data_IF_441287634335
#
_entry.id   IF_441287634335
#
_cell.length_a   1.000
_cell.length_b   1.000
_cell.length_c   1.000
_cell.angle_alpha   90.00
_cell.angle_beta   90.00
_cell.angle_gamma   90.00
#
_symmetry.space_group_name_H-M   'P 1'
#
loop_
_entity.id
_entity.type
_entity.pdbx_description
1 polymer ?
#
# COMPACT_ATOMS: atom_id res chain seq x y z
N UNK A 1 7.66 -18.88 -3.79
CA UNK A 1 8.73 -19.59 -4.51
C UNK A 1 8.30 -19.31 -6.38
N UNK A 2 7.09 -18.82 -6.09
CA UNK A 2 7.24 -18.70 -7.86
C UNK A 2 7.49 -17.29 -8.26
N UNK A 3 7.05 -16.32 -7.16
CA UNK A 3 7.54 -14.72 -7.27
C UNK A 3 9.05 -14.57 -7.31
N UNK A 4 9.60 -15.62 -6.84
CA UNK A 4 11.12 -15.26 -7.10
C UNK A 4 11.89 -15.54 -8.40
N UNK A 5 11.22 -16.37 -9.26
CA UNK A 5 11.09 -16.83 -10.55
C UNK A 5 11.29 -15.92 -11.90
N UNK A 6 10.40 -14.51 -11.50
CA UNK A 6 10.26 -13.70 -11.95
C UNK A 6 11.23 -12.40 -11.79
N UNK A 7 12.03 -12.11 -10.89
CA UNK A 7 13.12 -11.57 -10.33
C UNK A 7 14.07 -11.12 -11.22
N UNK A 8 14.96 -12.70 -12.11
CA UNK A 8 15.56 -12.34 -13.46
C UNK A 8 14.71 -11.57 -14.10
N UNK A 9 13.34 -11.85 -14.55
CA UNK A 9 12.74 -11.38 -15.37
C UNK A 9 12.74 -9.93 -15.59
N UNK A 10 12.50 -9.51 -14.12
CA UNK A 10 12.46 -7.89 -14.16
C UNK A 10 13.95 -7.32 -14.07
N UNK A 11 15.09 -7.82 -14.24
CA UNK A 11 16.05 -7.94 -14.62
C UNK A 11 16.83 -7.23 -16.08
N UNK A 12 15.84 -8.25 -16.62
CA UNK A 12 16.54 -9.01 -18.12
C UNK A 12 15.62 -7.84 -19.23
N UNK A 13 14.20 -7.35 -18.17
CA UNK A 13 13.59 -5.97 -19.36
C UNK A 13 14.76 -4.85 -18.93
N UNK A 14 14.66 -4.39 -20.90
CA UNK A 14 15.46 -3.86 -21.25
C UNK A 14 15.36 -2.01 -20.97
N UNK A 15 14.38 -2.01 -20.54
CA UNK A 15 14.00 -0.35 -19.66
C UNK A 15 14.82 0.00 -18.38
N UNK A 16 14.28 -1.84 -17.18
CA UNK A 16 14.51 -1.57 -16.12
C UNK A 16 16.22 -1.90 -15.65
N UNK A 17 16.88 -2.42 -16.37
CA UNK A 17 18.68 -2.47 -15.88
C UNK A 17 18.81 -0.51 -16.35
N UNK A 18 18.56 0.34 -17.07
CA UNK A 18 18.76 1.55 -16.66
C UNK A 18 17.72 2.05 -15.85
N UNK A 19 17.02 2.19 -15.80
CA UNK A 19 15.92 2.54 -14.36
C UNK A 19 17.01 1.90 -13.19
N UNK A 20 16.67 0.90 -12.83
CA UNK A 20 17.81 0.43 -11.59
C UNK A 20 19.39 0.62 -11.55
N UNK A 21 20.02 0.99 -12.46
CA UNK A 21 21.19 1.45 -12.27
C UNK A 21 21.16 3.51 -11.81
N UNK A 22 20.40 3.72 -12.43
CA UNK A 22 19.51 5.55 -11.92
C UNK A 22 19.45 5.74 -10.60
N UNK A 23 18.52 4.32 -10.15
CA UNK A 23 17.71 4.13 -8.91
C UNK A 23 19.17 4.05 -7.82
N UNK A 24 19.90 3.43 -7.93
CA UNK A 24 21.28 2.95 -7.58
C UNK A 24 22.35 4.06 -7.27
N UNK A 25 22.57 5.04 -8.55
CA UNK A 25 23.31 6.23 -8.24
C UNK A 25 22.42 7.48 -7.52
N UNK A 26 21.23 7.22 -7.62
CA UNK A 26 20.54 8.44 -6.49
C UNK A 26 20.83 8.49 -5.27
N UNK A 27 20.99 6.77 -5.20
CA UNK A 27 20.71 6.65 -3.74
C UNK A 27 22.05 6.52 -3.00
N UNK A 28 23.04 6.77 -4.13
CA UNK A 28 24.37 6.94 -3.49
C UNK A 28 24.69 8.56 -3.58
N UNK A 29 23.79 9.14 -3.69
CA UNK A 29 24.33 10.27 -3.87
C UNK A 29 23.61 11.32 -2.69
N UNK A 30 24.38 12.22 -2.22
CA UNK A 30 24.03 12.52 -1.01
C UNK A 30 21.95 13.30 -0.74
N UNK A 31 21.82 13.53 -1.92
CA UNK A 31 19.99 13.44 -1.68
C UNK A 31 19.24 12.20 -1.26
N UNK A 32 19.79 11.15 -1.82
CA UNK A 32 19.25 10.14 -1.56
C UNK A 32 18.07 9.44 -2.21
N UNK A 33 16.74 8.72 -2.34
CA UNK A 33 15.22 9.09 -2.93
C UNK A 33 14.40 8.99 -1.41
N UNK A 34 13.32 9.67 -2.78
CA UNK A 34 11.58 9.81 -1.54
C UNK A 34 11.15 8.64 -1.97
N UNK A 35 10.74 8.14 -1.65
CA UNK A 35 9.69 6.35 -1.99
C UNK A 35 8.26 6.94 -1.50
N UNK A 36 7.56 6.87 -2.76
CA UNK A 36 6.18 6.78 -2.75
C UNK A 36 5.85 5.75 -2.96
N UNK A 37 4.62 5.35 -2.13
CA UNK A 37 4.07 3.80 -1.58
C UNK A 37 2.56 3.95 -2.07
N UNK A 38 2.03 3.23 -2.49
CA UNK A 38 0.76 2.59 -2.61
C UNK A 38 0.59 1.52 -2.26
N UNK A 39 -0.70 1.39 -2.38
CA UNK A 39 -1.82 0.24 -1.53
C UNK A 39 -1.04 -0.92 -2.34
N UNK A 40 -0.10 -1.56 -3.06
CA UNK A 40 0.30 -2.57 -3.56
C UNK A 40 1.57 -3.16 -2.55
N UNK A 41 2.09 -2.33 -1.62
CA UNK A 41 2.96 -2.95 -0.38
C UNK A 41 2.10 -3.52 0.39
N UNK A 42 0.91 -3.13 0.96
CA UNK A 42 0.05 -3.31 1.81
C UNK A 42 -0.47 -4.17 2.06
N UNK A 43 -1.41 -4.81 0.17
CA UNK A 43 -2.12 -5.59 0.28
C UNK A 43 -1.40 -7.22 1.00
N UNK A 44 -0.52 -7.53 0.60
CA UNK A 44 0.40 -9.16 1.20
C UNK A 44 -0.44 -9.07 2.85
N UNK A 45 -0.64 -7.76 3.57
CA UNK A 45 -0.94 -8.25 4.80
C UNK A 45 -2.52 -7.89 5.09
N UNK A 46 -3.39 -7.53 3.74
CA UNK A 46 -4.69 -8.24 4.08
C UNK A 46 -5.66 -6.96 4.15
N UNK A 47 -4.99 -5.69 3.63
CA UNK A 47 -5.73 -4.37 3.36
C UNK A 47 -5.79 -4.78 1.54
N UNK A 48 -7.32 -4.28 1.51
CA UNK A 48 -7.50 -4.35 0.60
C UNK A 48 -7.65 -3.37 -0.70
N UNK A 49 -7.45 -3.44 -2.06
CA UNK A 49 -7.46 -2.45 -2.50
C UNK A 49 -8.44 -1.73 -2.63
N UNK A 50 -8.75 -0.52 -3.46
CA UNK A 50 -9.51 0.45 -3.46
C UNK A 50 -11.01 -0.07 -4.26
N UNK A 51 -10.71 -0.92 -5.03
CA UNK A 51 -11.59 -1.27 -6.23
C UNK A 51 -12.11 -2.32 -5.06
N UNK A 52 -11.57 -3.61 -4.35
CA UNK A 52 -12.21 -4.53 -3.95
C UNK A 52 -13.33 -3.90 -2.63
N UNK A 53 -12.51 -2.82 -2.02
CA UNK A 53 -12.92 -2.31 -0.72
C UNK A 53 -14.17 -1.61 -0.89
N UNK A 54 -14.70 -0.98 -2.26
CA UNK A 54 -15.76 -0.30 -2.64
C UNK A 54 -16.57 -0.82 -2.44
N UNK A 55 -16.19 -2.21 -3.42
CA UNK A 55 -17.19 -3.55 -4.28
C UNK A 55 -17.54 -3.89 -2.89
N UNK A 56 -16.96 -4.19 -1.94
CA UNK A 56 -17.39 -4.96 -0.50
C UNK A 56 -18.43 -4.21 -0.09
N UNK A 57 -18.22 -2.78 0.16
CA UNK A 57 -19.62 -2.18 0.57
C UNK A 57 -20.46 -1.93 0.17
N UNK A 58 -20.24 -1.73 -1.52
CA UNK A 58 -21.45 -2.15 -2.30
C UNK A 58 -22.28 -2.68 -2.01
N UNK A 59 -21.79 -4.31 -2.13
CA UNK A 59 -22.59 -5.02 -1.82
C UNK A 59 -23.51 -5.94 -0.88
N UNK A 60 -22.66 -4.84 0.16
CA UNK A 60 -23.00 -5.07 1.74
C UNK A 60 -24.07 -4.27 2.07
N UNK A 61 -24.64 -3.02 1.01
CA UNK A 61 -25.26 -2.19 1.40
C UNK A 61 -26.63 -2.41 0.44
N UNK A 62 -26.40 -3.34 -0.50
CA UNK A 62 -27.37 -3.25 -1.85
C UNK A 62 -27.23 -1.69 -2.91
N UNK A 63 -26.01 -1.65 -3.29
CA UNK A 63 -25.26 -0.30 -3.78
C UNK A 63 -25.24 -0.62 -5.12
N UNK A 64 -24.50 -1.76 -5.57
CA UNK A 64 -23.26 -2.47 -6.77
C UNK A 64 -24.49 -2.11 -7.99
N UNK A 65 -25.56 -1.41 -8.44
CA UNK A 65 -26.11 -0.81 -9.71
C UNK A 65 -25.50 0.73 -9.93
N UNK A 66 -25.06 1.23 -9.02
CA UNK A 66 -24.84 2.74 -8.59
C UNK A 66 -23.35 2.69 -8.57
N UNK A 67 -22.49 1.73 -8.00
CA UNK A 67 -21.07 1.84 -7.80
C UNK A 67 -19.95 1.12 -8.70
N UNK A 68 -20.72 -0.21 -9.12
CA UNK A 68 -19.96 -1.23 -10.48
C UNK A 68 -19.51 -0.03 -11.48
N UNK A 69 -19.92 0.91 -12.14
CA UNK A 69 -19.74 1.18 -13.56
C UNK A 69 -18.77 2.64 -13.12
N UNK A 70 -19.01 3.36 -11.77
CA UNK A 70 -17.66 4.27 -11.04
C UNK A 70 -16.59 3.33 -11.19
N UNK A 71 -16.72 2.20 -10.33
CA UNK A 71 -15.38 1.23 -10.02
C UNK A 71 -14.82 0.71 -11.75
N UNK A 72 -15.45 0.47 -12.72
CA UNK A 72 -15.42 -0.03 -14.18
C UNK A 72 -14.60 1.16 -14.31
N UNK A 73 -15.05 2.42 -14.58
CA UNK A 73 -14.19 3.88 -14.50
C UNK A 73 -13.09 3.84 -13.96
N UNK A 74 -12.62 3.47 -13.11
CA UNK A 74 -11.57 3.99 -12.04
C UNK A 74 -11.72 5.04 -11.52
N UNK A 75 -13.35 5.31 -11.10
CA UNK A 75 -13.40 6.73 -10.61
C UNK A 75 -13.79 6.70 -9.04
N UNK A 76 -12.53 5.89 -8.25
CA UNK A 76 -12.78 5.51 -6.93
C UNK A 76 -13.43 6.55 -5.70
N UNK A 77 -12.86 7.95 -6.40
CA UNK A 77 -13.31 8.93 -5.44
C UNK A 77 -15.21 9.23 -5.34
N UNK A 78 -15.84 9.14 -6.94
CA UNK A 78 -17.26 9.09 -6.99
C UNK A 78 -17.65 8.23 -6.28
N UNK A 79 -17.03 7.21 -6.40
CA UNK A 79 -17.84 5.96 -5.51
C UNK A 79 -18.08 5.95 -4.41
N UNK A 80 -16.87 6.47 -3.44
CA UNK A 80 -16.52 6.61 -2.23
C UNK A 80 -17.45 7.94 -1.22
N UNK A 81 -17.71 8.61 -2.46
CA UNK A 81 -18.75 9.54 -2.02
C UNK A 81 -20.24 9.16 -2.09
N UNK A 82 -20.69 8.71 -3.23
CA UNK A 82 -21.54 7.87 -3.43
C UNK A 82 -22.17 7.01 -2.22
N UNK A 83 -21.19 6.12 -2.22
CA UNK A 83 -21.38 5.05 -0.56
C UNK A 83 -21.52 6.12 0.14
N UNK A 84 -20.75 7.25 0.86
CA UNK A 84 -20.86 7.55 2.27
C UNK A 84 -22.36 8.82 1.94
N UNK A 85 -22.67 8.80 0.88
CA UNK A 85 -23.68 9.79 0.99
C UNK A 85 -25.15 8.62 0.80
N UNK A 86 -25.34 7.31 1.07
CA UNK A 86 -26.05 6.82 0.68
C UNK A 86 -26.38 5.92 2.31
N UNK A 87 -24.97 5.70 2.96
CA UNK A 87 -24.45 4.96 4.31
C UNK A 87 -25.01 5.60 5.49
N UNK A 88 -24.40 6.95 5.09
CA UNK A 88 -24.01 8.07 5.56
C UNK A 88 -22.53 8.34 6.34
N UNK A 89 -21.89 9.20 6.89
CA UNK A 89 -20.46 9.63 7.11
C UNK A 89 -19.90 8.57 8.24
N UNK A 90 -20.22 8.23 9.10
CA UNK A 90 -19.79 7.62 10.55
C UNK A 90 -19.69 6.25 9.94
N UNK A 91 -20.85 5.39 9.46
CA UNK A 91 -20.88 4.17 8.72
C UNK A 91 -19.77 4.22 8.12
N UNK A 92 -18.85 4.84 6.67
CA UNK A 92 -18.43 4.60 6.03
C UNK A 92 -17.12 4.75 7.15
N UNK A 93 -16.86 5.66 7.38
CA UNK A 93 -15.55 6.05 8.35
C UNK A 93 -15.18 4.58 9.33
N UNK A 94 -16.21 4.07 9.62
CA UNK A 94 -16.36 2.79 10.28
C UNK A 94 -16.04 1.63 9.84
N UNK A 95 -16.54 1.78 8.29
CA UNK A 95 -15.67 0.49 7.24
C UNK A 95 -14.34 0.86 7.09
N UNK A 96 -13.76 2.05 6.93
CA UNK A 96 -12.66 2.55 6.19
C UNK A 96 -11.75 1.77 7.80
N UNK A 97 -11.97 1.96 9.05
CA UNK A 97 -11.09 1.96 10.08
C UNK A 97 -11.16 0.35 10.42
N UNK A 98 -12.52 -0.13 9.91
CA UNK A 98 -12.56 -1.80 9.91
C UNK A 98 -11.56 -2.68 8.81
N UNK A 99 -11.59 -1.81 7.55
CA UNK A 99 -11.10 -2.21 6.17
C UNK A 99 -9.15 -1.81 6.44
N UNK A 100 -9.09 -0.72 7.29
CA UNK A 100 -7.72 -0.13 6.93
C UNK A 100 -6.77 -0.28 8.68
N UNK A 101 -7.58 -0.54 9.61
CA UNK A 101 -7.14 0.00 10.94
C UNK A 101 -6.09 -1.15 11.26
N UNK A 102 -4.90 -0.58 12.26
CA UNK A 102 -3.28 -1.15 12.74
C UNK A 102 -4.13 -2.61 13.17
N UNK A 103 -5.25 -3.24 13.87
CA UNK A 103 -5.59 -4.29 14.40
C UNK A 103 -5.49 -5.62 13.14
N UNK A 104 -5.15 -5.11 11.96
CA UNK A 104 -4.51 -6.01 10.59
C UNK A 104 -3.64 -6.46 10.99
N UNK A 105 -2.43 -5.89 11.57
CA UNK A 105 -0.86 -5.75 11.92
C UNK A 105 -0.60 -6.66 13.10
N UNK A 106 -1.89 -6.70 14.22
CA UNK A 106 -0.96 -7.20 15.38
C UNK A 106 -0.25 -8.70 15.76
N UNK A 107 -0.71 -9.48 14.86
CA UNK A 107 0.45 -10.60 14.64
C UNK A 107 1.19 -10.91 13.59
N UNK A 108 1.77 -10.07 12.92
CA UNK A 108 1.92 -9.69 11.46
C UNK A 108 3.79 -9.32 11.58
N UNK A 109 4.75 -10.79 11.03
CA UNK A 109 5.96 -10.46 10.98
C UNK A 109 5.95 -9.72 9.55
N UNK A 110 6.88 -8.90 9.66
CA UNK A 110 6.83 -7.65 8.92
C UNK A 110 8.33 -7.72 8.42
N UNK A 111 9.39 -8.89 8.86
CA UNK A 111 10.94 -8.60 8.87
C UNK A 111 11.00 -8.93 7.34
N UNK A 112 10.63 -9.94 6.96
CA UNK A 112 10.75 -11.14 5.68
C UNK A 112 10.09 -10.11 4.66
N UNK A 113 9.55 -9.16 4.23
CA UNK A 113 8.63 -8.47 3.63
C UNK A 113 9.41 -6.86 2.86
N UNK A 114 9.13 -7.24 1.92
CA UNK A 114 9.90 -6.06 0.86
C UNK A 114 9.41 -4.95 1.17
N UNK A 115 8.17 -4.29 2.01
CA UNK A 115 8.17 -2.66 3.02
C UNK A 115 9.00 -2.92 4.01
N UNK A 116 9.49 -3.57 4.65
CA UNK A 116 10.64 -4.24 5.66
C UNK A 116 12.18 -3.57 5.29
N UNK A 117 12.14 -3.04 4.05
CA UNK A 117 13.38 -2.79 3.39
C UNK A 117 13.59 -1.40 3.00
N UNK A 118 12.02 -0.74 2.97
CA UNK A 118 12.18 1.06 2.72
C UNK A 118 12.55 1.68 4.01
N UNK A 119 12.85 1.37 5.31
CA UNK A 119 13.78 2.25 6.23
C UNK A 119 15.16 2.31 5.77
N UNK A 120 15.89 1.13 5.04
CA UNK A 120 17.23 1.23 4.75
C UNK A 120 17.39 2.08 3.52
N UNK A 121 16.22 2.33 2.39
CA UNK A 121 16.16 2.79 1.09
C UNK A 121 15.82 4.43 1.45
N UNK A 122 15.47 4.60 2.41
CA UNK A 122 14.57 5.65 2.86
C UNK A 122 15.66 6.94 3.32
N UNK A 123 16.36 7.80 3.07
CA UNK A 123 17.02 8.38 3.63
C UNK A 123 16.23 9.80 4.15
N UNK A 124 14.73 9.72 4.18
CA UNK A 124 14.02 11.47 4.00
C UNK A 124 12.57 10.79 4.16
N UNK A 125 12.01 11.69 3.83
CA UNK A 125 10.38 11.02 4.17
C UNK A 125 10.08 9.58 3.00
N UNK A 126 8.73 9.23 3.82
CA UNK A 126 8.02 8.43 2.52
C UNK A 126 6.48 8.91 2.42
N UNK A 127 6.25 8.66 1.31
CA UNK A 127 4.97 9.98 0.90
C UNK A 127 3.91 8.46 0.79
N UNK A 128 3.00 8.11 1.13
CA UNK A 128 1.45 7.83 1.03
C UNK A 128 0.34 7.98 1.17
N UNK A 129 -0.87 7.36 -0.18
CA UNK A 129 -1.83 7.76 -0.03
C UNK A 129 -2.70 6.41 0.56
N UNK A 130 -2.02 5.54 1.37
CA UNK A 130 -2.46 4.86 2.03
C UNK A 130 -3.23 4.88 3.40
N UNK A 131 -4.03 4.57 3.63
CA UNK A 131 -4.90 4.43 4.85
C UNK A 131 -4.49 3.31 6.32
N UNK A 132 -3.75 2.71 6.16
CA UNK A 132 -3.15 1.64 6.51
C UNK A 132 -2.03 2.13 7.59
N UNK A 133 -1.32 1.18 8.53
CA UNK A 133 -0.13 1.69 9.06
C UNK A 133 0.94 1.19 9.30
N UNK A 134 1.19 0.46 8.18
CA UNK A 134 2.09 -0.66 7.65
C UNK A 134 3.22 -0.06 7.45
N UNK A 135 3.45 1.53 7.43
CA UNK A 135 4.97 2.22 7.27
C UNK A 135 5.24 2.53 8.51
N UNK A 136 4.41 2.80 9.41
CA UNK A 136 4.47 3.23 10.59
C UNK A 136 4.85 2.05 11.29
N UNK A 137 4.49 0.94 11.02
CA UNK A 137 4.94 0.03 12.43
C UNK A 137 6.59 -0.82 11.36
N UNK A 138 6.67 -1.04 10.15
CA UNK A 138 7.77 -1.21 9.92
C UNK A 138 8.98 -0.32 10.16
N UNK A 139 8.64 1.05 10.45
CA UNK A 139 9.82 2.32 10.47
C UNK A 139 10.14 1.88 11.78
N UNK A 140 8.96 2.19 13.19
CA UNK A 140 9.47 1.51 14.42
C UNK A 140 9.90 0.26 14.59
N UNK A 141 9.75 -1.06 14.06
CA UNK A 141 9.87 -2.17 13.94
C UNK A 141 12.13 -1.84 13.48
N UNK A 142 12.06 -1.52 12.53
CA UNK A 142 12.87 -0.59 12.31
C UNK A 142 14.23 -0.27 13.23
N UNK A 143 13.88 0.94 13.75
CA UNK A 143 14.38 1.23 14.35
C UNK A 143 14.67 0.95 15.77
N UNK A 144 13.92 0.03 16.50
CA UNK A 144 14.19 -0.46 17.21
C UNK A 144 15.29 -2.18 17.49
N UNK A 145 15.23 -2.57 15.81
CA UNK A 145 16.42 -3.62 15.95
C UNK A 145 17.84 -2.47 15.93
N UNK A 146 18.26 -1.65 15.42
CA UNK A 146 19.34 -0.21 15.54
C UNK A 146 19.48 -0.58 16.80
N UNK A 147 18.84 -0.84 17.53
CA UNK A 147 19.15 -0.55 19.27
C UNK A 147 19.37 -1.41 19.90
N UNK A 148 19.97 -2.54 19.14
CA UNK A 148 20.35 -4.18 19.22
C UNK A 148 21.64 -4.40 18.61
N UNK A 149 22.33 -3.54 17.87
CA UNK A 149 23.69 -3.68 17.15
C UNK A 149 24.15 -3.01 17.44
#
# INVERSE_FOLDING_TARGET
>A
MEQLNKIPAIFEMKENKGNIRRLINQMKSKLGVVPFVGAGLSIPFGYPGWYSFLSDISEQYGLEDKIEPLLYESKYENAAEEIMNNIGNRAFINAIEDAFGEHLLDDKDLTDTSVFLLPQLAMGPVITTNFDRVLENVFKKADCLEYFL
#
